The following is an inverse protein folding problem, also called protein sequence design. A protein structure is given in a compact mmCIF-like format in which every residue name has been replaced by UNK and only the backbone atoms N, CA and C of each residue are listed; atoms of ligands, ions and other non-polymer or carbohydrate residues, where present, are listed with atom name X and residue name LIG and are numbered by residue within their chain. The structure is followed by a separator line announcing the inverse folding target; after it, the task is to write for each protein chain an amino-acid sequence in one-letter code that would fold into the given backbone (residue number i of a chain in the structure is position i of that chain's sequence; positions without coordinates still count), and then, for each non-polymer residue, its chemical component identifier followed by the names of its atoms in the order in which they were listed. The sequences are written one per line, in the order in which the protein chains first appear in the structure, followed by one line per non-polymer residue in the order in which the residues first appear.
data_IF_902022751129
#
_entry.id   IF_902022751129
#
_cell.length_a   1.000
_cell.length_b   1.000
_cell.length_c   1.000
_cell.angle_alpha   90.00
_cell.angle_beta   90.00
_cell.angle_gamma   90.00
#
_symmetry.space_group_name_H-M   'P 1'
#
loop_
_entity.id
_entity.type
_entity.pdbx_description
1 polymer ?
#
# COMPACT_ATOMS: atom_id res chain seq x y z
N UNK A 1 -6.26 3.89 -24.41
CA UNK A 1 -6.26 4.74 -23.52
C UNK A 1 -5.26 4.06 -22.10
N UNK A 2 -4.78 4.28 -21.44
CA UNK A 2 -3.95 4.25 -20.12
C UNK A 2 -4.50 4.16 -18.90
N UNK A 3 -4.98 3.16 -18.44
CA UNK A 3 -5.35 2.60 -17.33
C UNK A 3 -4.48 2.05 -16.53
N UNK A 4 -4.12 2.45 -15.04
CA UNK A 4 -3.02 2.30 -14.39
C UNK A 4 -3.93 1.17 -13.13
N UNK A 5 -5.18 1.44 -12.86
CA UNK A 5 -5.61 1.25 -11.41
C UNK A 5 -7.20 0.68 -11.79
N UNK A 6 -7.81 -0.42 -11.69
CA UNK A 6 -8.85 -0.38 -11.60
C UNK A 6 -9.32 -1.99 -10.91
N UNK A 7 -10.33 -1.30 -9.60
CA UNK A 7 -11.40 -2.67 -8.65
C UNK A 7 -12.65 -2.80 -9.09
N UNK A 8 -12.73 -4.21 -9.00
CA UNK A 8 -14.50 -4.32 -9.06
C UNK A 8 -14.40 -5.24 -7.52
N UNK A 9 -15.73 -5.31 -7.11
CA UNK A 9 -16.09 -5.71 -5.88
C UNK A 9 -17.49 -6.32 -6.25
N UNK A 10 -17.76 -7.71 -5.45
CA UNK A 10 -18.96 -7.67 -6.01
C UNK A 10 -19.68 -7.48 -4.54
N UNK A 11 -19.87 -6.64 -3.60
CA UNK A 11 -20.26 -5.37 -2.71
C UNK A 11 -19.57 -4.21 -1.94
N UNK A 12 -20.48 -3.77 -1.31
CA UNK A 12 -20.44 -2.15 -1.32
C UNK A 12 -19.11 -2.01 -0.51
N UNK A 13 -19.12 -0.79 -0.40
CA UNK A 13 -17.74 -0.62 0.67
C UNK A 13 -18.31 -0.23 1.95
N UNK A 14 -19.56 -0.20 2.10
CA UNK A 14 -19.94 -0.95 3.82
C UNK A 14 -20.09 -2.15 3.70
N UNK A 15 -20.08 -2.95 3.17
CA UNK A 15 -19.75 -4.63 3.64
C UNK A 15 -18.56 -4.83 3.59
N UNK A 16 -17.85 -4.09 3.14
CA UNK A 16 -16.43 -4.48 3.68
C UNK A 16 -15.92 -3.48 4.41
N UNK A 17 -16.62 -2.42 5.15
CA UNK A 17 -16.30 -1.50 6.55
C UNK A 17 -15.52 -0.57 5.98
N UNK A 18 -15.29 -0.18 4.83
CA UNK A 18 -13.91 0.60 4.61
C UNK A 18 -14.57 1.88 3.99
N UNK A 19 -13.80 2.83 3.06
CA UNK A 19 -14.10 4.10 2.42
C UNK A 19 -13.40 4.07 1.29
N UNK A 20 -13.33 5.38 0.38
CA UNK A 20 -13.17 5.21 -1.13
C UNK A 20 -11.26 5.75 -0.55
N UNK A 21 -11.47 6.59 0.52
CA UNK A 21 -10.21 7.11 0.94
C UNK A 21 -9.26 6.33 1.07
N UNK A 22 -9.50 5.48 2.31
CA UNK A 22 -8.68 3.98 2.59
C UNK A 22 -8.36 3.15 1.27
N UNK A 23 -8.93 2.72 0.57
CA UNK A 23 -8.31 2.06 -0.73
C UNK A 23 -7.37 2.91 -1.50
N UNK A 24 -7.84 4.31 -1.57
CA UNK A 24 -6.68 5.05 -2.08
C UNK A 24 -5.32 5.14 -1.31
N UNK A 25 -5.55 5.30 0.56
CA UNK A 25 -4.34 5.33 0.97
C UNK A 25 -3.29 3.70 0.68
N UNK A 26 -4.51 2.81 0.84
CA UNK A 26 -3.76 1.19 0.69
C UNK A 26 -3.05 1.14 -0.73
N UNK A 27 -3.22 2.12 -1.72
CA UNK A 27 -2.38 2.03 -3.26
C UNK A 27 -1.66 2.98 -3.19
N UNK A 28 -1.43 4.06 -2.94
CA UNK A 28 -0.36 4.60 -3.03
C UNK A 28 0.13 5.37 -1.91
N UNK A 29 0.28 4.75 -0.51
CA UNK A 29 0.51 4.86 0.62
C UNK A 29 0.97 3.15 1.38
N UNK A 30 0.43 2.05 0.65
CA UNK A 30 0.58 1.15 1.65
C UNK A 30 2.13 0.58 2.02
N UNK A 31 1.83 -0.63 2.71
CA UNK A 31 2.97 -1.05 3.37
C UNK A 31 4.13 -1.63 2.11
N UNK A 32 3.42 -1.63 1.37
CA UNK A 32 4.68 -1.62 -0.01
C UNK A 32 5.35 -1.02 -0.45
N UNK A 33 4.99 -0.05 -0.14
CA UNK A 33 5.51 1.59 -0.71
C UNK A 33 6.68 1.70 0.35
N UNK A 34 6.05 1.42 1.82
CA UNK A 34 7.22 2.28 3.00
C UNK A 34 7.55 1.02 3.96
N UNK A 35 8.40 0.78 4.87
CA UNK A 35 8.31 -0.08 6.15
C UNK A 35 7.54 -0.02 6.93
N UNK A 36 7.50 -0.99 8.13
CA UNK A 36 6.54 -0.33 9.42
C UNK A 36 6.84 0.85 10.34
N UNK A 37 7.59 1.66 9.90
CA UNK A 37 8.29 3.15 10.36
C UNK A 37 8.02 4.34 9.27
N UNK A 38 7.37 3.88 8.62
CA UNK A 38 6.96 5.11 7.26
C UNK A 38 8.37 5.23 6.01
N UNK A 39 9.90 4.36 6.17
CA UNK A 39 10.66 5.01 5.95
C UNK A 39 10.34 4.06 4.44
N UNK A 40 11.17 4.80 3.11
CA UNK A 40 11.37 4.42 2.07
C UNK A 40 11.90 2.85 2.08
N UNK A 41 11.75 1.96 0.83
CA UNK A 41 12.91 1.18 1.12
C UNK A 41 14.06 1.39 0.18
N UNK A 42 15.30 0.72 0.64
CA UNK A 42 16.37 0.90 0.42
C UNK A 42 17.08 -0.40 -0.22
N UNK A 43 17.83 -0.01 -1.20
CA UNK A 43 18.86 -1.53 -1.94
C UNK A 43 17.40 -2.07 -2.99
N UNK A 44 18.04 -3.20 -2.93
CA UNK A 44 18.03 -3.97 -3.75
C UNK A 44 16.44 -4.66 -3.79
N UNK A 45 16.13 -4.76 -2.95
CA UNK A 45 14.70 -6.00 -2.69
C UNK A 45 14.18 -5.98 -0.89
N UNK A 46 13.41 -6.08 -0.56
CA UNK A 46 12.44 -6.48 0.22
C UNK A 46 11.11 -6.97 0.63
N UNK A 47 11.22 -7.24 1.75
CA UNK A 47 9.82 -7.90 1.57
C UNK A 47 8.48 -6.82 2.26
N UNK A 48 7.07 -6.51 1.32
CA UNK A 48 6.45 -5.41 2.23
C UNK A 48 6.34 -5.14 3.40
N UNK A 49 6.06 -4.00 4.31
CA UNK A 49 5.98 -3.93 5.23
C UNK A 49 7.59 -3.64 6.11
N UNK A 50 8.01 -4.64 5.72
CA UNK A 50 9.77 -4.81 6.74
C UNK A 50 10.38 -3.77 6.76
N UNK A 51 10.75 -4.05 8.55
CA UNK A 51 11.61 -2.87 8.95
C UNK A 51 12.94 -2.70 8.29
N UNK A 52 13.57 -1.50 7.70
CA UNK A 52 14.48 -1.35 7.12
C UNK A 52 15.82 -1.24 8.10
N UNK A 53 16.71 -1.76 7.67
CA UNK A 53 18.03 -1.83 8.61
C UNK A 53 18.48 -1.04 8.64
N UNK A 54 18.73 -0.04 8.89
CA UNK A 54 19.40 1.12 8.99
C UNK A 54 21.34 0.96 9.63
N UNK A 55 21.67 0.43 8.43
CA UNK A 55 23.16 0.22 9.01
C UNK A 55 23.81 1.52 9.75
N UNK A 56 24.48 1.53 10.47
CA UNK A 56 25.36 2.33 11.20
C UNK A 56 26.53 2.28 9.88
#
# INVERSE_FOLDING_TARGET
GQLDFLRVSRGTLADAETTIEELYEWEFNGPFLRDFSGRAPTGKGRDAGAIEHIGK
#
